data_IF_488986591431
#
_entry.id   IF_488986591431
#
_cell.length_a   1.000
_cell.length_b   1.000
_cell.length_c   1.000
_cell.angle_alpha   90.00
_cell.angle_beta   90.00
_cell.angle_gamma   90.00
#
_symmetry.space_group_name_H-M   'P 1'
#
loop_
_entity.id
_entity.type
_entity.pdbx_description
1 polymer ?
#
# COMPACT_ATOMS: atom_id res chain seq x y z
N UNK A 1 13.30 11.61 8.92
CA UNK A 1 13.81 13.12 9.49
C UNK A 1 15.60 13.47 8.63
N UNK A 2 16.23 12.16 8.59
CA UNK A 2 17.28 12.77 7.80
C UNK A 2 17.58 12.78 6.48
N UNK A 3 16.94 12.90 5.75
CA UNK A 3 16.39 13.45 4.27
C UNK A 3 15.40 14.53 4.07
N UNK A 4 14.88 15.00 4.92
CA UNK A 4 13.60 15.96 4.71
C UNK A 4 14.58 16.95 4.88
N UNK A 5 15.62 17.77 5.51
CA UNK A 5 16.15 18.63 5.43
C UNK A 5 16.85 18.79 3.75
N UNK A 6 17.30 18.04 3.80
CA UNK A 6 18.10 18.24 2.06
C UNK A 6 17.03 18.41 1.19
N UNK A 7 15.75 17.77 1.44
CA UNK A 7 14.51 17.60 0.12
C UNK A 7 13.71 19.44 0.45
N UNK A 8 13.87 19.83 1.74
CA UNK A 8 13.80 21.35 1.75
C UNK A 8 14.71 22.04 1.10
N UNK A 9 15.79 21.81 0.95
CA UNK A 9 16.70 23.08 1.04
C UNK A 9 16.99 22.85 -0.78
N UNK A 10 16.69 21.68 -1.24
CA UNK A 10 16.79 21.41 -2.42
C UNK A 10 15.18 22.18 -3.68
N UNK A 11 14.10 22.20 -2.28
CA UNK A 11 12.88 22.40 -3.03
C UNK A 11 12.10 21.23 -3.74
N UNK A 12 12.48 19.77 -3.65
CA UNK A 12 12.10 19.38 -4.16
C UNK A 12 12.46 17.75 -3.25
N UNK A 13 11.16 17.21 -3.27
CA UNK A 13 11.36 15.50 -2.63
C UNK A 13 9.90 14.99 -3.09
N UNK A 14 10.00 13.51 -2.66
CA UNK A 14 9.29 12.71 -3.43
C UNK A 14 9.25 11.45 -2.29
N UNK A 15 7.99 11.36 -1.66
CA UNK A 15 8.03 10.24 -0.59
C UNK A 15 6.98 9.21 -0.48
N UNK A 16 7.45 8.11 -0.80
CA UNK A 16 6.50 7.02 -1.28
C UNK A 16 6.35 5.85 0.11
N UNK A 17 5.55 6.19 0.92
CA UNK A 17 5.06 5.03 2.15
C UNK A 17 4.53 3.41 1.29
N UNK A 18 4.63 2.31 1.59
CA UNK A 18 4.34 1.08 1.01
C UNK A 18 3.24 0.82 2.47
N UNK A 19 2.02 1.41 2.22
CA UNK A 19 1.18 0.40 3.09
C UNK A 19 0.40 -0.51 2.31
N UNK A 20 -0.82 -0.97 2.73
CA UNK A 20 -1.82 -2.23 2.49
C UNK A 20 -3.14 -1.87 2.51
N UNK A 21 -3.99 -2.33 1.59
CA UNK A 21 -5.36 -1.97 1.74
C UNK A 21 -5.91 -2.39 3.29
N UNK A 22 -4.78 -2.43 4.04
CA UNK A 22 -5.38 -2.67 5.84
C UNK A 22 -4.64 -1.30 6.27
N UNK A 23 -4.46 -0.30 5.94
CA UNK A 23 -4.16 1.05 5.85
C UNK A 23 -5.44 1.76 6.09
N UNK A 24 -6.92 1.21 5.48
CA UNK A 24 -7.63 1.87 5.61
C UNK A 24 -8.74 1.05 5.67
N UNK A 25 -8.90 -0.44 5.47
CA UNK A 25 -9.64 -1.05 6.16
C UNK A 25 -8.95 -2.15 7.37
N UNK A 26 -9.44 -3.12 7.80
CA UNK A 26 -9.62 -3.95 9.33
C UNK A 26 -9.47 -5.53 8.60
N UNK A 27 -9.05 -6.35 9.29
CA UNK A 27 -9.56 -7.69 9.08
C UNK A 27 -9.38 -8.19 10.69
N UNK A 28 -9.82 -9.30 11.21
CA UNK A 28 -9.79 -10.14 12.32
C UNK A 28 -8.46 -10.38 12.27
N UNK A 29 -7.71 -11.01 13.51
CA UNK A 29 -6.86 -11.32 14.10
C UNK A 29 -5.39 -10.49 13.42
N UNK A 30 -5.77 -9.35 13.27
CA UNK A 30 -4.38 -8.23 12.60
C UNK A 30 -4.62 -7.07 13.43
N UNK A 31 -4.38 -7.35 14.19
CA UNK A 31 -4.42 -5.72 14.95
C UNK A 31 -3.39 -4.78 15.77
N UNK A 32 -2.06 -5.39 15.35
CA UNK A 32 -1.35 -5.12 15.10
C UNK A 32 -0.83 -4.19 14.08
N UNK A 33 -0.75 -5.28 13.23
CA UNK A 33 -0.54 -5.24 11.27
C UNK A 33 -1.57 -3.95 10.88
N UNK A 34 -2.98 -3.96 11.37
CA UNK A 34 -3.99 -2.98 10.67
C UNK A 34 -3.22 -1.43 11.72
N UNK A 35 -2.82 -1.17 13.19
CA UNK A 35 -2.53 -0.15 13.72
C UNK A 35 -1.61 0.74 12.79
N UNK A 36 -0.50 -0.44 12.82
CA UNK A 36 0.73 -0.03 12.46
C UNK A 36 0.69 0.31 10.46
N UNK A 37 -0.23 -0.22 9.82
CA UNK A 37 -0.70 0.30 8.80
C UNK A 37 -1.62 1.13 8.43
N UNK A 38 -2.33 1.70 8.93
CA UNK A 38 -3.72 3.07 9.57
C UNK A 38 -2.28 3.94 10.00
N UNK A 39 -1.27 4.04 11.00
CA UNK A 39 -0.48 4.71 11.52
C UNK A 39 0.55 5.59 9.93
N UNK A 40 0.58 4.77 9.39
CA UNK A 40 1.32 5.36 8.22
C UNK A 40 0.68 6.56 7.49
N UNK A 41 -1.10 6.29 7.35
CA UNK A 41 -1.89 7.10 6.37
C UNK A 41 -1.57 8.92 7.82
N UNK A 42 -2.06 8.06 9.10
CA UNK A 42 -1.38 9.64 9.94
C UNK A 42 0.17 10.27 9.64
N UNK A 43 0.89 9.27 9.73
CA UNK A 43 2.36 10.18 9.24
C UNK A 43 2.39 10.91 8.24
N UNK A 44 1.92 10.27 7.24
CA UNK A 44 1.65 10.94 5.67
C UNK A 44 0.99 12.15 5.81
N UNK A 45 0.11 12.33 6.61
CA UNK A 45 -1.02 13.90 6.28
C UNK A 45 -0.23 14.50 7.04
N UNK A 46 0.51 14.08 8.27
CA UNK A 46 0.75 15.05 9.07
C UNK A 46 2.36 15.40 8.15
N UNK A 47 3.18 14.94 8.26
CA UNK A 47 4.42 15.03 7.15
C UNK A 47 4.01 15.94 5.95
N UNK A 48 2.81 15.60 5.00
CA UNK A 48 2.47 16.63 3.77
C UNK A 48 2.11 18.20 4.51
N UNK A 49 1.76 18.17 5.61
CA UNK A 49 1.27 19.49 6.25
C UNK A 49 2.25 20.11 6.13
N UNK A 50 3.72 19.64 7.27
CA UNK A 50 4.73 20.28 7.55
C UNK A 50 5.70 20.43 6.35
N UNK A 51 5.14 20.38 5.31
CA UNK A 51 6.33 20.03 4.21
C UNK A 51 5.43 21.02 2.91
N UNK A 52 4.32 21.74 3.09
CA UNK A 52 3.45 22.37 2.29
C UNK A 52 3.70 23.57 1.65
N UNK A 53 4.73 24.45 2.49
CA UNK A 53 5.67 25.36 1.77
C UNK A 53 6.60 24.55 0.80
N UNK A 54 7.05 23.87 0.36
CA UNK A 54 8.00 23.44 -0.89
C UNK A 54 7.53 22.31 -1.66
N UNK A 55 7.97 21.88 -2.57
CA UNK A 55 7.84 21.12 -3.60
C UNK A 55 7.98 19.54 -3.30
N UNK A 56 7.27 19.33 -1.99
CA UNK A 56 7.79 17.85 -1.46
C UNK A 56 6.58 17.33 -1.27
N UNK A 57 6.05 16.04 -1.79
CA UNK A 57 5.13 14.99 -1.53
C UNK A 57 5.27 13.97 -0.87
N UNK A 58 4.04 13.48 0.26
CA UNK A 58 4.07 12.46 1.09
C UNK A 58 3.10 11.41 0.62
N UNK A 59 3.13 10.03 -0.05
CA UNK A 59 1.63 9.42 -0.30
C UNK A 59 2.01 8.01 0.14
N UNK A 60 1.24 7.41 -0.11
CA UNK A 60 1.00 5.71 0.45
C UNK A 60 0.24 5.08 -0.14
N UNK A 61 1.05 4.33 -0.97
CA UNK A 61 0.24 3.32 -1.99
C UNK A 61 0.07 1.95 -1.00
N UNK A 62 -0.78 1.36 -1.04
CA UNK A 62 -2.39 0.79 -0.22
C UNK A 62 -2.37 -0.49 -1.27
N UNK A 63 -1.85 -1.28 -1.30
CA UNK A 63 -2.17 -2.56 -2.46
C UNK A 63 -2.88 -3.54 -1.18
N UNK A 64 -3.50 -4.48 -2.26
CA UNK A 64 -4.17 -5.75 -1.78
C UNK A 64 -3.08 -6.74 -1.91
N UNK A 65 -3.20 -8.27 -2.21
CA UNK A 65 -2.62 -8.93 -2.35
C UNK A 65 -1.87 -8.76 -4.06
N UNK A 66 -0.39 -8.71 -3.39
CA UNK A 66 0.72 -8.38 -4.76
C UNK A 66 1.23 -10.09 -4.49
N UNK A 67 1.54 -10.48 -5.47
CA UNK A 67 1.74 -11.63 -5.96
C UNK A 67 3.53 -11.69 -5.95
N UNK A 68 4.15 -12.20 -4.75
CA UNK A 68 5.47 -12.00 -4.40
C UNK A 68 5.61 -12.95 -3.57
N UNK A 69 7.32 -13.75 -3.45
CA UNK A 69 7.45 -14.82 -2.54
C UNK A 69 6.97 -14.92 -1.22
N UNK A 70 6.48 -13.66 -0.87
CA UNK A 70 5.82 -14.11 0.86
C UNK A 70 4.51 -14.08 0.56
N UNK A 71 3.72 -13.68 -0.34
CA UNK A 71 2.68 -14.24 -0.61
C UNK A 71 2.22 -15.73 -1.08
N UNK A 72 3.52 -16.14 -1.42
CA UNK A 72 3.48 -17.94 -2.17
C UNK A 72 3.64 -18.80 -1.05
N UNK A 73 4.36 -18.09 0.04
CA UNK A 73 5.09 -18.89 1.19
C UNK A 73 3.72 -18.46 2.01
N UNK A 74 2.92 -17.78 2.30
CA UNK A 74 1.88 -17.68 2.71
C UNK A 74 0.44 -18.69 2.23
N UNK A 75 0.20 -18.72 1.07
CA UNK A 75 -0.38 -19.70 0.23
C UNK A 75 -0.24 -20.94 0.57
N UNK A 76 1.03 -21.48 0.98
CA UNK A 76 1.69 -22.93 0.93
C UNK A 76 1.49 -23.35 2.37
N UNK A 77 1.64 -22.35 3.45
CA UNK A 77 1.54 -22.69 5.14
C UNK A 77 -0.19 -22.42 5.38
N UNK A 78 -0.87 -21.61 4.68
CA UNK A 78 -2.49 -21.34 4.71
C UNK A 78 -3.22 -23.12 4.05
N UNK A 79 -2.71 -23.33 3.25
CA UNK A 79 -3.06 -24.77 2.81
C UNK A 79 -2.74 -25.62 3.82
N UNK A 80 -1.99 -26.22 4.26
CA UNK A 80 -1.45 -26.56 5.20
C UNK A 80 -2.25 -26.59 6.48
N UNK A 81 -2.42 -25.52 7.24
CA UNK A 81 -3.18 -24.85 8.27
C UNK A 81 -4.75 -25.71 8.15
N UNK A 82 -5.25 -25.17 6.89
CA UNK A 82 -6.85 -25.53 6.67
C UNK A 82 -6.92 -26.72 6.13
N UNK A 83 -6.02 -27.45 5.58
CA UNK A 83 -6.02 -28.70 5.15
C UNK A 83 -7.30 -28.83 3.52
N UNK A 84 -6.82 -27.69 2.70
CA UNK A 84 -7.39 -27.61 1.69
C UNK A 84 -6.07 -27.43 0.79
N UNK A 85 -6.44 -26.82 -0.60
CA UNK A 85 -5.63 -26.61 -1.36
C UNK A 85 -5.13 -25.76 -2.07
N UNK A 86 -3.72 -25.38 -1.98
CA UNK A 86 -2.92 -23.67 -2.60
C UNK A 86 -4.00 -22.74 -3.56
N UNK A 87 -5.11 -23.69 -4.29
CA UNK A 87 -6.03 -23.11 -5.10
C UNK A 87 -7.22 -22.83 -4.71
N UNK A 88 -7.98 -23.64 -3.30
CA UNK A 88 -8.68 -23.39 -2.74
C UNK A 88 -8.09 -22.00 -1.55
N UNK A 89 -7.11 -22.03 -0.99
CA UNK A 89 -6.56 -20.77 -0.68
C UNK A 89 -6.74 -19.20 -1.00
N UNK A 90 -6.28 -19.80 -2.56
CA UNK A 90 -6.23 -18.26 -3.60
C UNK A 90 -7.72 -18.20 -3.69
N UNK A 91 -8.52 -18.71 -3.91
CA UNK A 91 -9.93 -18.28 -4.18
C UNK A 91 -10.75 -18.23 -3.32
N UNK A 92 -10.79 -18.69 -2.13
CA UNK A 92 -11.74 -18.35 -1.14
C UNK A 92 -11.23 -17.52 -0.16
N UNK A 93 -9.95 -17.30 -0.03
CA UNK A 93 -9.35 -16.97 0.95
C UNK A 93 -8.76 -15.54 0.85
N UNK A 94 -7.30 -15.69 0.15
CA UNK A 94 -7.31 -14.36 -0.42
C UNK A 94 -7.37 -13.35 -1.42
N UNK A 95 -8.25 -14.31 -2.71
CA UNK A 95 -8.99 -13.31 -3.78
C UNK A 95 -10.56 -13.23 -3.56
N UNK A 96 -10.99 -13.49 -2.75
CA UNK A 96 -12.33 -14.00 -2.02
C UNK A 96 -12.94 -12.05 -1.91
N UNK A 97 -11.80 -11.01 -1.24
CA UNK A 97 -12.29 -10.11 -0.83
C UNK A 97 -12.36 -9.14 -2.17
N UNK A 98 -11.37 -9.83 -3.01
CA UNK A 98 -10.97 -8.90 -4.16
C UNK A 98 -12.28 -8.60 -5.69
N UNK A 99 -13.22 -7.97 -6.17
CA UNK A 99 -13.85 -8.38 -7.17
C UNK A 99 -13.41 -8.45 -8.35
N UNK A 100 -11.86 -7.97 -8.63
CA UNK A 100 -10.99 -8.44 -9.84
C UNK A 100 -10.64 -10.13 -9.78
N UNK A 101 -10.70 -10.83 -8.79
CA UNK A 101 -10.05 -12.51 -8.34
C UNK A 101 -8.69 -12.37 -8.83
N UNK A 102 -8.22 -11.24 -9.15
CA UNK A 102 -6.97 -11.02 -9.65
C UNK A 102 -5.39 -10.49 -8.40
N UNK A 103 -4.13 -11.20 -8.16
CA UNK A 103 -3.14 -10.90 -7.58
C UNK A 103 -3.02 -9.07 -7.99
N UNK A 104 -2.37 -8.49 -7.87
CA UNK A 104 -2.09 -7.41 -7.88
C UNK A 104 -0.20 -7.43 -8.71
N UNK A 105 -0.18 -6.90 -9.95
CA UNK A 105 1.31 -7.49 -10.43
C UNK A 105 2.62 -6.50 -9.68
N UNK A 106 3.31 -6.67 -9.65
CA UNK A 106 4.63 -6.00 -9.28
C UNK A 106 5.04 -4.83 -10.10
N UNK A 107 4.60 -4.52 -11.35
CA UNK A 107 4.16 -3.35 -12.32
C UNK A 107 3.32 -2.58 -12.53
N UNK A 108 2.18 -3.21 -11.63
CA UNK A 108 0.89 -1.89 -11.38
C UNK A 108 1.66 -1.18 -10.48
N UNK A 109 2.47 -1.28 -9.19
CA UNK A 109 2.74 -0.75 -8.25
C UNK A 109 4.14 -0.06 -8.66
N UNK A 110 4.83 -0.62 -9.44
CA UNK A 110 5.98 0.35 -9.69
C UNK A 110 5.53 1.57 -10.41
N UNK A 111 5.18 0.93 -11.69
CA UNK A 111 3.97 2.28 -12.65
C UNK A 111 3.48 3.36 -11.89
N UNK A 112 2.59 2.91 -10.62
CA UNK A 112 1.97 4.11 -9.49
C UNK A 112 3.25 4.83 -9.36
N UNK A 113 4.40 4.29 -8.60
CA UNK A 113 5.26 4.73 -7.49
C UNK A 113 5.85 5.46 -8.66
N UNK A 114 6.14 5.07 -10.46
CA UNK A 114 6.68 6.16 -11.06
C UNK A 114 5.99 7.34 -11.59
N UNK A 115 4.43 7.63 -11.61
CA UNK A 115 3.48 8.46 -11.59
C UNK A 115 3.92 8.99 -10.56
N UNK A 116 3.77 8.52 -9.01
CA UNK A 116 3.59 9.65 -8.44
C UNK A 116 5.64 10.36 -7.93
N UNK A 117 6.20 9.95 -8.31
CA UNK A 117 7.56 10.24 -8.75
C UNK A 117 7.75 11.83 -9.64
N UNK A 118 7.10 11.69 -10.30
CA UNK A 118 6.69 12.70 -11.59
C UNK A 118 6.67 13.92 -11.10
N UNK A 119 6.83 14.92 -12.30
CA UNK A 119 6.62 16.26 -11.93
C UNK A 119 4.65 16.74 -12.40
N UNK A 120 4.32 15.35 -13.23
CA UNK A 120 3.22 14.96 -12.96
C UNK A 120 1.87 15.10 -11.90
N UNK A 121 2.71 14.58 -10.99
CA UNK A 121 2.04 14.27 -9.77
C UNK A 121 2.35 15.12 -8.46
N UNK A 122 3.12 16.20 -8.77
CA UNK A 122 3.39 17.31 -8.04
C UNK A 122 2.60 17.65 -7.17
N UNK A 123 1.17 18.11 -7.73
CA UNK A 123 -0.08 18.17 -6.48
C UNK A 123 -0.48 17.54 -5.82
N UNK A 124 -0.56 16.06 -5.61
CA UNK A 124 -0.19 14.95 -5.08
C UNK A 124 0.10 14.60 -3.97
N UNK A 125 -0.45 14.88 -2.62
CA UNK A 125 0.07 14.93 -1.52
C UNK A 125 -0.94 13.92 -0.39
N UNK A 126 -0.14 13.70 0.77
CA UNK A 126 -1.32 13.16 1.88
C UNK A 126 -2.28 12.24 1.06
N UNK A 127 -2.27 11.67 0.15
CA UNK A 127 -3.09 10.26 -0.47
C UNK A 127 -2.99 8.76 -0.19
N UNK A 128 -4.12 8.30 -0.08
CA UNK A 128 -3.84 6.91 0.04
C UNK A 128 -4.12 6.05 -1.42
N UNK A 129 -3.39 5.93 -1.87
CA UNK A 129 -3.75 5.31 -3.40
C UNK A 129 -3.74 3.71 -3.44
N UNK A 130 -5.16 3.37 -3.16
CA UNK A 130 -4.99 1.47 -3.12
C UNK A 130 -5.22 0.98 -4.25
N UNK A 131 -4.66 0.33 -4.00
CA UNK A 131 -4.66 -0.74 -5.37
C UNK A 131 -5.35 -2.06 -4.98
N UNK A 132 -6.52 -2.50 -5.01
CA UNK A 132 -7.35 -3.53 -4.37
C UNK A 132 -7.89 -4.66 -4.99
N UNK A 133 -8.41 -4.28 -6.43
CA UNK A 133 -9.28 -5.15 -7.46
C UNK A 133 -10.59 -4.78 -7.20
N UNK A 134 -11.27 -3.89 -6.40
CA UNK A 134 -12.34 -3.34 -5.58
C UNK A 134 -12.79 -3.34 -4.52
N UNK A 135 -11.71 -4.41 -3.84
CA UNK A 135 -11.90 -4.69 -2.28
C UNK A 135 -12.54 -3.94 -1.56
N UNK A 136 -12.14 -2.41 -1.54
CA UNK A 136 -12.68 -1.40 -0.51
C UNK A 136 -14.09 -0.15 -1.04
N UNK A 137 -14.42 -0.93 -2.29
CA UNK A 137 -15.65 -0.26 -2.81
C UNK A 137 -16.79 -0.56 -2.48
N UNK A 138 -16.98 -1.05 -0.87
CA UNK A 138 -17.95 -1.25 -0.98
C UNK A 138 -18.22 -1.43 0.98
#
# INVERSE_FOLDING_TARGET
QALLPNMRQQNYGRIINIGSVHSVVASPFKSAYVAAKHGLLGFAKTLALETGDCDVTVNTLCPAYVKTPLVENQIAAQAIENGISEQEVIDKIMLAPMPKKAFIGIDELAATAAFLLSNDARNITAQALVIDGGWTAR
#
